data_IF_198714842148
#
_entry.id   IF_198714842148
#
_cell.length_a   1.000
_cell.length_b   1.000
_cell.length_c   1.000
_cell.angle_alpha   90.00
_cell.angle_beta   90.00
_cell.angle_gamma   90.00
#
_symmetry.space_group_name_H-M   'P 1'
#
loop_
_entity.id
_entity.type
_entity.pdbx_description
1 polymer ?
#
# COMPACT_ATOMS: atom_id res chain seq x y z
N UNK A 1 16.85 -73.40 0.49
CA UNK A 1 15.47 -73.86 0.37
C UNK A 1 14.37 -73.67 -0.51
N UNK A 2 14.45 -73.53 -1.50
CA UNK A 2 13.11 -73.96 -2.30
C UNK A 2 12.18 -72.36 -2.25
N UNK A 3 11.84 -72.33 -3.27
CA UNK A 3 11.61 -72.67 -4.51
C UNK A 3 10.23 -71.48 -5.34
N UNK A 4 10.50 -70.72 -6.27
CA UNK A 4 9.98 -71.30 -7.51
C UNK A 4 8.56 -71.66 -7.48
N UNK A 5 7.75 -70.52 -8.72
CA UNK A 5 7.05 -70.62 -9.68
C UNK A 5 6.41 -69.44 -9.92
N UNK A 6 6.44 -68.54 -10.79
CA UNK A 6 5.75 -68.50 -12.42
C UNK A 6 4.38 -68.65 -12.33
N UNK A 7 3.27 -68.05 -13.18
CA UNK A 7 2.24 -68.08 -13.20
C UNK A 7 1.60 -66.65 -14.24
N UNK A 8 2.37 -67.40 -15.63
CA UNK A 8 2.25 -66.51 -16.67
C UNK A 8 0.86 -66.64 -17.13
N UNK A 9 0.35 -65.43 -17.78
CA UNK A 9 -0.32 -65.42 -18.92
C UNK A 9 -2.32 -65.52 -19.14
N UNK A 10 -2.93 -65.19 -20.09
CA UNK A 10 -3.26 -63.92 -20.70
C UNK A 10 -4.23 -63.34 -21.01
N UNK A 11 -4.43 -62.35 -21.70
CA UNK A 11 -5.17 -62.01 -22.52
C UNK A 11 -7.39 -62.25 -22.61
N UNK A 12 -7.54 -61.27 -22.92
CA UNK A 12 -8.38 -61.64 -23.82
C UNK A 12 -9.28 -60.08 -23.98
N UNK A 13 -8.94 -59.13 -24.80
CA UNK A 13 -10.06 -58.29 -25.67
C UNK A 13 -11.00 -59.07 -26.30
N UNK A 14 -12.61 -58.58 -26.01
CA UNK A 14 -13.35 -58.62 -26.92
C UNK A 14 -13.29 -57.50 -27.96
N UNK A 15 -13.85 -57.76 -28.88
CA UNK A 15 -13.75 -57.03 -30.30
C UNK A 15 -14.85 -56.01 -30.34
N UNK A 16 -14.76 -54.88 -30.82
CA UNK A 16 -15.68 -54.28 -31.60
C UNK A 16 -17.03 -54.85 -33.00
N UNK A 17 -18.23 -54.79 -32.85
CA UNK A 17 -18.73 -54.32 -34.58
C UNK A 17 -19.05 -52.88 -34.61
N UNK A 18 -18.68 -52.84 -35.80
CA UNK A 18 -19.05 -51.72 -36.20
C UNK A 18 -20.38 -51.52 -36.60
N UNK A 19 -21.09 -50.78 -37.01
CA UNK A 19 -22.22 -49.92 -37.41
C UNK A 19 -22.86 -49.32 -37.14
N UNK A 20 -23.16 -47.81 -37.35
CA UNK A 20 -23.78 -46.89 -38.66
C UNK A 20 -23.74 -45.66 -38.05
N UNK A 21 -23.40 -45.25 -39.48
CA UNK A 21 -23.81 -43.67 -40.18
C UNK A 21 -24.73 -42.71 -39.67
N UNK A 22 -24.42 -42.02 -38.35
CA UNK A 22 -25.43 -41.06 -38.71
C UNK A 22 -24.91 -39.21 -38.79
N UNK A 23 -25.12 -38.86 -40.20
CA UNK A 23 -24.60 -37.50 -40.84
C UNK A 23 -25.78 -36.51 -39.56
N UNK A 24 -25.15 -36.07 -38.38
CA UNK A 24 -25.61 -35.37 -37.84
C UNK A 24 -24.99 -33.78 -37.78
N UNK A 25 -25.33 -32.88 -38.97
CA UNK A 25 -25.22 -31.34 -38.91
C UNK A 25 -24.85 -30.78 -37.47
N UNK A 26 -23.94 -30.86 -37.15
CA UNK A 26 -23.43 -29.87 -36.11
C UNK A 26 -23.02 -28.36 -36.50
N UNK A 27 -24.08 -27.14 -35.92
CA UNK A 27 -23.30 -25.92 -35.96
C UNK A 27 -22.18 -25.84 -35.52
N UNK A 28 -21.34 -25.64 -35.98
CA UNK A 28 -20.31 -24.70 -35.13
C UNK A 28 -20.77 -23.19 -34.35
N UNK A 29 -21.13 -23.21 -33.46
CA UNK A 29 -21.35 -22.03 -32.77
C UNK A 29 -19.90 -21.67 -32.30
N UNK A 30 -19.08 -20.93 -33.36
CA UNK A 30 -17.68 -20.35 -32.75
C UNK A 30 -18.37 -19.00 -31.95
N UNK A 31 -18.23 -19.11 -30.75
CA UNK A 31 -18.16 -18.51 -29.90
C UNK A 31 -16.82 -17.66 -29.72
N UNK A 32 -16.47 -16.70 -30.63
CA UNK A 32 -15.18 -15.84 -30.98
C UNK A 32 -15.59 -15.13 -29.32
N UNK A 33 -14.30 -15.62 -28.48
CA UNK A 33 -13.83 -15.35 -27.12
C UNK A 33 -13.33 -14.20 -27.75
N UNK A 34 -14.23 -12.80 -27.99
CA UNK A 34 -13.36 -11.48 -27.70
C UNK A 34 -12.41 -11.43 -26.24
N UNK A 35 -11.25 -11.38 -26.70
CA UNK A 35 -10.15 -10.36 -25.26
C UNK A 35 -11.12 -9.18 -25.18
N UNK A 36 -11.61 -9.76 -24.07
CA UNK A 36 -11.96 -8.28 -23.00
C UNK A 36 -10.59 -7.62 -22.93
N UNK A 37 -10.55 -6.18 -23.55
CA UNK A 37 -9.72 -5.66 -23.25
C UNK A 37 -9.21 -5.32 -22.00
N UNK A 38 -7.71 -6.12 -21.49
CA UNK A 38 -7.62 -5.80 -19.91
C UNK A 38 -7.44 -3.94 -20.46
N UNK A 39 -8.27 -3.57 -19.38
CA UNK A 39 -8.19 -2.15 -19.53
C UNK A 39 -6.33 -2.45 -19.07
N UNK A 40 -5.76 -1.59 -19.39
CA UNK A 40 -4.31 -1.21 -18.71
C UNK A 40 -4.56 -0.14 -17.73
N UNK A 41 -4.94 -0.65 -15.99
CA UNK A 41 -4.81 -0.24 -15.06
C UNK A 41 -3.59 0.55 -14.92
N UNK A 42 -3.48 1.48 -15.84
CA UNK A 42 -2.17 2.80 -16.08
C UNK A 42 -1.74 2.73 -14.48
N UNK A 43 -0.62 2.38 -13.98
CA UNK A 43 -0.42 2.86 -12.64
C UNK A 43 -0.83 4.45 -12.90
N UNK A 44 -2.15 4.90 -12.38
CA UNK A 44 -2.39 5.89 -12.29
C UNK A 44 -1.70 6.70 -10.47
N UNK A 45 -0.70 7.23 -10.97
CA UNK A 45 0.10 7.64 -9.81
C UNK A 45 -1.32 8.89 -8.94
N UNK A 46 -1.13 9.29 -8.47
CA UNK A 46 -1.74 10.10 -7.48
C UNK A 46 -2.04 11.23 -8.29
N UNK A 47 -3.08 11.84 -8.03
CA UNK A 47 -3.61 13.07 -8.65
C UNK A 47 -3.46 14.10 -7.97
N UNK A 48 -3.42 15.27 -8.49
CA UNK A 48 -3.04 16.35 -7.64
C UNK A 48 -3.87 16.94 -6.46
N UNK A 49 -5.39 16.27 -6.28
CA UNK A 49 -6.11 16.08 -5.15
C UNK A 49 -6.04 15.59 -4.04
N UNK A 50 -5.37 14.59 -4.72
CA UNK A 50 -4.78 13.59 -3.68
C UNK A 50 -3.57 14.25 -2.90
N UNK A 51 -2.55 14.72 -3.60
CA UNK A 51 -1.20 15.04 -2.81
C UNK A 51 -1.95 16.56 -2.24
N UNK A 52 -2.59 17.43 -3.01
CA UNK A 52 -3.53 18.49 -1.85
C UNK A 52 -3.96 17.99 -0.60
N UNK A 53 -4.81 16.61 -0.78
CA UNK A 53 -5.54 16.31 0.48
C UNK A 53 -4.37 15.09 1.50
N UNK A 54 -3.34 14.98 1.38
CA UNK A 54 -2.43 13.82 1.58
C UNK A 54 -1.47 15.56 2.75
N UNK A 55 -0.96 16.51 1.99
CA UNK A 55 -0.96 17.65 2.55
C UNK A 55 -1.83 18.79 3.83
N UNK A 56 -2.72 18.50 3.49
CA UNK A 56 -4.23 19.17 4.43
C UNK A 56 -3.93 18.11 5.73
N UNK A 57 -3.87 17.04 5.17
CA UNK A 57 -3.77 15.92 6.95
C UNK A 57 -2.86 16.05 7.49
N UNK A 58 -1.60 16.32 6.73
CA UNK A 58 -0.29 16.07 7.72
C UNK A 58 -0.28 17.67 8.23
N UNK A 59 -0.60 19.30 8.11
CA UNK A 59 -0.82 20.11 8.24
C UNK A 59 -1.96 19.95 9.43
N UNK A 60 -2.94 19.46 9.22
CA UNK A 60 -3.98 19.43 10.20
C UNK A 60 -3.56 18.46 11.70
N UNK A 61 -2.59 17.48 11.19
CA UNK A 61 -2.19 16.71 12.32
C UNK A 61 -1.10 17.89 13.54
N UNK A 62 -0.13 18.23 12.48
CA UNK A 62 0.80 19.58 13.04
C UNK A 62 0.25 20.48 13.80
N UNK A 63 -0.68 21.21 12.80
CA UNK A 63 -1.42 21.76 14.33
C UNK A 63 -1.96 21.36 15.57
N UNK A 64 -2.80 20.04 15.50
CA UNK A 64 -3.31 19.79 16.79
C UNK A 64 -1.92 19.08 17.97
N UNK A 65 -0.59 18.44 16.53
CA UNK A 65 0.14 18.61 18.22
C UNK A 65 1.08 19.65 18.40
N UNK A 66 0.55 20.89 17.64
CA UNK A 66 1.60 21.88 18.47
C UNK A 66 0.53 22.79 19.43
N UNK A 67 -0.76 22.07 19.23
CA UNK A 67 -1.40 23.11 19.99
C UNK A 67 -1.89 21.98 21.58
N UNK A 68 -1.13 20.60 21.67
CA UNK A 68 -1.36 19.60 22.54
C UNK A 68 -2.20 18.89 22.53
N UNK A 69 -3.10 18.72 21.37
CA UNK A 69 -4.55 18.65 21.19
C UNK A 69 -3.99 16.37 20.98
N UNK A 70 -3.87 16.11 21.67
CA UNK A 70 -3.65 14.33 21.87
C UNK A 70 -4.98 13.63 20.86
N UNK A 71 -5.66 13.89 21.36
CA UNK A 71 -7.14 13.47 20.44
C UNK A 71 -7.10 13.77 18.78
N UNK A 72 -6.97 14.91 18.51
CA UNK A 72 -7.25 15.58 17.51
C UNK A 72 -5.96 14.87 16.36
N UNK A 73 -4.78 14.80 17.12
CA UNK A 73 -3.74 14.82 16.43
C UNK A 73 -3.70 12.97 15.93
N UNK A 74 -4.10 12.31 17.14
CA UNK A 74 -4.61 10.96 16.84
C UNK A 74 -5.03 10.38 15.94
N UNK A 75 -6.65 10.97 15.95
CA UNK A 75 -7.40 11.24 14.69
C UNK A 75 -7.12 11.06 13.38
N UNK A 76 -5.98 11.76 13.04
CA UNK A 76 -5.59 11.66 11.45
C UNK A 76 -4.01 10.29 11.00
N UNK A 77 -4.16 9.96 12.66
CA UNK A 77 -2.86 8.63 12.22
C UNK A 77 -4.02 7.12 12.10
N UNK A 78 -3.04 6.33 11.02
CA UNK A 78 -3.40 5.28 10.12
C UNK A 78 -4.32 3.95 11.58
N UNK A 79 -5.01 3.16 11.32
CA UNK A 79 -5.94 2.31 12.07
C UNK A 79 -4.24 1.55 12.94
N UNK A 80 -3.67 1.45 12.27
CA UNK A 80 -2.11 0.58 12.72
C UNK A 80 -1.23 1.14 13.30
N UNK A 81 -1.83 2.57 13.27
CA UNK A 81 -0.79 3.52 14.81
C UNK A 81 -1.42 3.50 15.70
N UNK A 82 -3.08 3.39 15.27
CA UNK A 82 -3.35 3.62 16.74
C UNK A 82 -3.67 2.29 17.63
N UNK A 83 -3.99 1.34 16.96
CA UNK A 83 -3.76 0.29 17.43
C UNK A 83 -2.84 -0.27 18.53
N UNK A 84 -1.01 0.47 17.52
CA UNK A 84 -0.09 0.30 18.02
C UNK A 84 0.16 1.18 19.37
N UNK A 85 -0.51 2.11 19.43
CA UNK A 85 -0.40 3.04 20.92
C UNK A 85 -1.68 2.98 21.54
N UNK A 86 -2.71 2.53 21.07
CA UNK A 86 -4.12 2.26 21.87
C UNK A 86 -4.29 3.97 22.21
N UNK A 87 -3.38 4.54 22.69
CA UNK A 87 -4.29 6.29 23.44
C UNK A 87 -3.48 7.10 22.69
N UNK A 88 -4.25 8.30 22.94
CA UNK A 88 -3.55 9.69 22.38
C UNK A 88 -3.07 10.11 22.76
N UNK A 89 -2.56 10.20 24.54
CA UNK A 89 -1.52 10.94 25.12
C UNK A 89 -0.54 9.89 24.81
N UNK A 90 -0.38 8.79 25.26
CA UNK A 90 0.90 7.92 24.43
C UNK A 90 1.15 8.24 23.56
N UNK A 91 0.72 8.48 22.32
CA UNK A 91 0.89 8.66 21.15
C UNK A 91 1.99 9.82 21.05
N UNK A 92 1.11 11.35 21.43
CA UNK A 92 1.79 12.82 21.62
C UNK A 92 3.27 12.50 22.64
N UNK A 93 3.13 11.90 23.38
CA UNK A 93 4.27 12.27 24.43
C UNK A 93 5.16 11.63 23.51
N UNK A 94 4.97 10.57 22.91
CA UNK A 94 6.27 9.67 22.10
C UNK A 94 7.09 10.62 20.79
N UNK A 95 5.49 11.78 20.44
CA UNK A 95 5.83 12.43 19.33
C UNK A 95 6.90 13.51 19.72
N UNK A 96 6.75 14.19 21.22
CA UNK A 96 7.50 14.90 22.00
C UNK A 96 8.23 14.22 22.27
N UNK A 97 8.81 13.56 22.39
CA UNK A 97 10.13 12.77 22.49
C UNK A 97 10.82 13.21 21.52
N UNK A 98 10.42 11.89 20.18
CA UNK A 98 11.21 11.64 19.16
C UNK A 98 11.04 12.79 18.07
N UNK A 99 10.23 13.07 17.78
CA UNK A 99 9.74 14.23 16.75
C UNK A 99 10.01 15.43 17.11
N UNK A 100 10.31 16.36 18.07
CA UNK A 100 10.36 17.51 18.68
C UNK A 100 10.63 18.44 17.71
N UNK A 101 11.65 18.22 16.95
CA UNK A 101 11.86 18.83 15.43
C UNK A 101 10.82 19.63 14.68
N UNK A 102 9.48 18.75 14.76
CA UNK A 102 8.49 18.90 13.86
C UNK A 102 7.95 20.11 14.50
N UNK A 103 7.55 20.13 15.77
CA UNK A 103 7.16 20.91 16.29
C UNK A 103 7.43 22.32 17.33
N UNK A 104 8.67 22.77 16.96
CA UNK A 104 9.41 23.51 17.19
C UNK A 104 9.99 24.08 15.54
N UNK A 105 9.77 23.86 14.52
CA UNK A 105 10.24 23.96 13.02
C UNK A 105 9.63 25.59 13.02
N UNK A 106 10.71 26.15 12.75
CA UNK A 106 9.98 27.78 12.03
C UNK A 106 9.68 27.51 10.53
N UNK A 107 10.07 26.63 9.61
CA UNK A 107 9.98 26.59 8.57
C UNK A 107 9.21 25.36 7.99
N UNK A 108 8.35 25.57 7.70
CA UNK A 108 8.06 23.83 6.98
C UNK A 108 7.74 24.03 5.34
N UNK A 109 7.90 22.79 4.36
CA UNK A 109 8.25 23.23 2.75
C UNK A 109 7.53 21.66 2.66
N UNK A 110 6.67 21.69 1.94
CA UNK A 110 6.21 19.85 1.33
C UNK A 110 7.21 19.96 -0.13
N UNK A 111 8.27 18.68 -0.20
CA UNK A 111 8.35 18.47 -1.42
C UNK A 111 7.43 18.11 -2.37
N UNK A 112 8.17 17.20 -3.60
CA UNK A 112 7.54 16.68 -4.27
C UNK A 112 7.30 15.14 -3.79
N UNK A 113 5.86 14.43 -3.85
CA UNK A 113 6.07 13.17 -3.11
C UNK A 113 5.50 12.56 -3.89
N UNK A 114 5.73 10.92 -3.79
CA UNK A 114 5.92 9.87 -4.69
C UNK A 114 5.54 8.63 -4.30
N UNK A 115 4.80 7.95 -5.11
CA UNK A 115 4.05 6.28 -4.73
C UNK A 115 5.78 5.36 -4.73
N UNK A 116 6.14 4.79 -3.64
CA UNK A 116 6.85 3.52 -3.54
C UNK A 116 6.03 2.26 -2.53
N UNK A 117 6.10 1.26 -3.74
CA UNK A 117 5.43 0.11 -3.55
C UNK A 117 4.35 0.98 -3.21
N UNK A 118 3.40 1.18 -3.47
CA UNK A 118 1.98 1.87 -3.21
C UNK A 118 1.17 2.59 -2.41
N UNK A 119 2.39 2.69 -1.68
CA UNK A 119 2.17 3.88 -0.09
C UNK A 119 2.83 4.99 -0.85
N UNK A 120 2.08 6.06 -0.42
CA UNK A 120 2.32 7.71 -0.48
C UNK A 120 3.27 7.84 0.39
N UNK A 121 4.34 8.94 -0.04
CA UNK A 121 5.16 8.91 0.82
C UNK A 121 5.51 10.47 0.08
N UNK A 122 4.86 11.80 1.29
CA UNK A 122 5.07 12.70 0.97
C UNK A 122 6.08 13.53 2.55
N UNK A 123 7.44 14.16 1.68
CA UNK A 123 8.42 14.82 1.99
C UNK A 123 8.33 16.14 2.70
N UNK A 124 8.33 16.24 3.88
CA UNK A 124 8.08 17.80 4.57
C UNK A 124 9.63 18.08 4.67
N UNK A 125 10.44 19.11 4.44
CA UNK A 125 11.24 20.03 4.72
C UNK A 125 11.24 21.05 6.19
N UNK A 126 12.12 20.59 7.05
CA UNK A 126 11.69 21.65 8.42
C UNK A 126 12.91 22.39 8.52
N UNK A 127 13.11 23.57 8.94
CA UNK A 127 14.29 24.07 9.53
C UNK A 127 13.83 24.65 11.05
N UNK A 128 14.53 23.89 11.80
CA UNK A 128 14.36 23.81 13.15
C UNK A 128 15.21 25.38 13.63
N UNK A 129 14.99 26.07 15.09
CA UNK A 129 15.21 26.76 15.88
C UNK A 129 16.75 27.17 15.44
N UNK A 130 17.76 26.12 15.51
CA UNK A 130 19.21 26.04 15.41
C UNK A 130 19.73 26.10 14.23
N UNK A 131 18.47 26.35 13.08
CA UNK A 131 18.94 26.36 11.58
C UNK A 131 19.15 24.73 11.08
N UNK A 132 19.55 23.61 11.83
CA UNK A 132 19.29 22.51 11.20
C UNK A 132 18.16 22.37 10.49
N UNK A 133 18.57 21.33 9.36
CA UNK A 133 17.99 21.24 8.14
C UNK A 133 17.29 20.03 8.40
N UNK A 134 16.25 19.77 8.00
CA UNK A 134 15.80 18.01 8.21
C UNK A 134 14.52 17.94 6.91
N UNK A 135 14.51 16.32 7.06
CA UNK A 135 13.23 15.84 6.43
C UNK A 135 12.33 14.94 6.77
N UNK A 136 11.29 15.10 7.07
CA UNK A 136 10.30 14.29 7.80
C UNK A 136 9.88 13.76 6.11
N UNK A 137 9.71 12.35 6.25
CA UNK A 137 8.88 11.31 5.33
C UNK A 137 7.72 11.17 6.16
N UNK A 138 6.84 11.55 5.52
CA UNK A 138 5.42 11.15 5.97
C UNK A 138 5.02 9.45 4.90
N UNK A 139 4.52 8.68 5.55
CA UNK A 139 3.67 7.70 5.18
C UNK A 139 2.62 7.85 4.94
N UNK A 140 1.44 7.44 3.84
CA UNK A 140 0.24 7.65 3.97
C UNK A 140 -0.73 6.51 3.29
N UNK A 141 -1.26 6.37 4.49
CA UNK A 141 -2.43 5.28 3.10
C UNK A 141 -4.10 5.76 3.26
N UNK A 142 -4.36 5.26 2.06
CA UNK A 142 -5.86 6.00 1.49
C UNK A 142 -7.40 4.91 2.47
N UNK A 143 -7.63 5.27 3.06
CA UNK A 143 -8.73 4.92 3.39
C UNK A 143 -10.39 5.50 3.25
N UNK A 144 -11.38 4.63 3.31
CA UNK A 144 -12.46 4.71 2.45
C UNK A 144 -13.23 6.62 2.70
N UNK A 145 -12.67 6.71 4.08
CA UNK A 145 -13.07 8.21 4.41
C UNK A 145 -11.73 9.32 4.53
N UNK A 146 -11.15 8.79 3.65
CA UNK A 146 -9.50 9.45 3.41
C UNK A 146 -8.09 9.35 3.95
N UNK A 147 -7.60 10.22 3.52
CA UNK A 147 -6.09 9.44 3.66
C UNK A 147 -5.74 9.52 5.59
N UNK A 148 -4.70 9.12 5.77
CA UNK A 148 -4.28 8.58 6.76
C UNK A 148 -2.94 8.05 7.15
N UNK A 149 -2.00 9.33 8.35
CA UNK A 149 -0.76 9.21 8.60
C UNK A 149 -0.32 7.62 8.81
N UNK A 150 0.53 7.05 7.99
CA UNK A 150 0.79 5.50 8.54
C UNK A 150 2.44 5.31 9.18
N UNK A 151 3.05 6.68 9.13
CA UNK A 151 4.26 6.58 9.57
C UNK A 151 4.98 8.08 9.82
N UNK A 152 6.20 8.12 10.33
CA UNK A 152 7.20 9.09 9.99
C UNK A 152 8.51 8.75 10.20
N UNK A 153 9.35 9.41 9.36
CA UNK A 153 10.61 9.27 9.53
C UNK A 153 11.26 10.46 9.72
N UNK A 154 12.08 10.99 10.14
CA UNK A 154 13.10 12.15 10.36
C UNK A 154 14.34 11.63 9.98
N UNK A 155 14.65 12.75 9.10
CA UNK A 155 16.30 11.95 8.17
C UNK A 155 17.04 14.04 8.18
N UNK A 156 18.47 14.28 8.67
CA UNK A 156 19.28 15.22 8.23
C UNK A 156 19.47 15.46 6.92
N UNK A 157 18.80 16.60 6.26
CA UNK A 157 18.50 17.28 4.75
C UNK A 157 20.33 17.24 4.58
N UNK A 158 20.56 16.70 3.51
CA UNK A 158 22.26 17.09 2.50
C UNK A 158 21.98 19.13 1.90
N UNK A 159 20.78 19.54 2.24
CA UNK A 159 20.91 20.37 1.53
C UNK A 159 21.16 21.88 2.61
N UNK A 160 22.38 22.18 3.24
CA UNK A 160 22.03 23.32 3.97
C UNK A 160 21.46 24.60 3.55
N UNK A 161 20.89 25.12 4.96
CA UNK A 161 19.65 26.22 4.76
C UNK A 161 21.27 27.48 4.29
N UNK A 162 20.59 27.80 3.09
CA UNK A 162 21.70 29.53 2.77
C UNK A 162 21.05 30.30 3.75
#
# INVERSE_FOLDING_TARGET
MRGVRTGDAPMSAPRYPARRAFVARALACVLAFAPLPRALAAEAGLGESDWQAIRDVIRRQLAALRADDAARAFAYASPGIRAQFGDPVRFLSMVKSMYAALLVARYTEFLDGALVDGMAIQPLRLVAPDNTVLVAFYSLEKLPDGWRINGCRLAPSTVQAA
#
